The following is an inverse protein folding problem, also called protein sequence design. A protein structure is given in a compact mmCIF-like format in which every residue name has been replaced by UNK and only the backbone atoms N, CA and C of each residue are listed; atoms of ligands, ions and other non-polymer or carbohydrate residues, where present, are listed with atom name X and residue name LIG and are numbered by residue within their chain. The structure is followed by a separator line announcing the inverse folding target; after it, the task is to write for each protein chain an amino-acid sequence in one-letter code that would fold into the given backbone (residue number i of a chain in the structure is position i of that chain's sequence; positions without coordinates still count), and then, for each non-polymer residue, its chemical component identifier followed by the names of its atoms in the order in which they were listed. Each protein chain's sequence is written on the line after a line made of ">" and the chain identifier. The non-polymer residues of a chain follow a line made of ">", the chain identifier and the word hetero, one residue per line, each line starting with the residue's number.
data_IF_985311972158
#
_entry.id   IF_985311972158
#
_cell.length_a   1.000
_cell.length_b   1.000
_cell.length_c   1.000
_cell.angle_alpha   90.00
_cell.angle_beta   90.00
_cell.angle_gamma   90.00
#
_symmetry.space_group_name_H-M   'P 1'
#
loop_
_entity.id
_entity.type
_entity.pdbx_description
1 polymer ?
#
# COMPACT_ATOMS: atom_id res chain seq x y z
N UNK A 1 20.69 -40.36 12.53
CA UNK A 1 20.25 -39.59 13.21
C UNK A 1 19.58 -38.68 11.94
N UNK A 2 18.75 -38.27 12.42
CA UNK A 2 17.83 -37.28 11.50
C UNK A 2 18.08 -35.89 11.38
N UNK A 3 18.53 -35.74 10.13
CA UNK A 3 18.95 -34.83 9.77
C UNK A 3 18.66 -33.18 10.06
N UNK A 4 18.59 -32.00 10.63
CA UNK A 4 17.84 -31.06 11.34
C UNK A 4 16.95 -30.67 9.97
N UNK A 5 15.54 -30.71 10.44
CA UNK A 5 14.47 -30.10 9.32
C UNK A 5 14.71 -28.43 9.22
N UNK A 6 15.04 -27.98 8.09
CA UNK A 6 15.30 -26.73 8.51
C UNK A 6 14.47 -25.73 8.43
N UNK A 7 15.07 -25.12 9.69
CA UNK A 7 13.74 -24.40 10.40
C UNK A 7 13.98 -22.94 9.73
N UNK A 8 12.58 -22.82 9.94
CA UNK A 8 12.49 -20.88 9.38
C UNK A 8 13.62 -20.22 10.64
N UNK A 9 13.67 -19.05 10.00
CA UNK A 9 14.51 -18.10 10.55
C UNK A 9 13.27 -16.90 11.73
N UNK A 10 13.55 -16.83 12.60
CA UNK A 10 12.50 -15.96 14.03
C UNK A 10 12.18 -14.76 12.96
N UNK A 11 11.42 -13.99 13.00
CA UNK A 11 11.30 -12.50 13.44
C UNK A 11 10.95 -12.13 14.15
N UNK A 12 10.86 -10.44 14.26
CA UNK A 12 10.10 -9.69 14.97
C UNK A 12 9.35 -8.86 14.40
N UNK A 13 8.24 -8.34 15.11
CA UNK A 13 7.54 -7.09 15.01
C UNK A 13 7.73 -6.51 15.99
N UNK A 14 8.22 -4.67 15.32
CA UNK A 14 8.35 -3.62 16.21
C UNK A 14 6.96 -2.92 15.70
N UNK A 15 5.89 -2.85 17.02
CA UNK A 15 4.99 -1.98 16.45
C UNK A 15 5.18 -0.70 17.30
N UNK A 16 4.66 0.14 16.88
CA UNK A 16 4.34 1.15 17.56
C UNK A 16 2.76 1.64 17.76
N UNK A 17 2.79 2.07 19.35
CA UNK A 17 1.43 2.71 19.44
C UNK A 17 0.61 3.74 18.69
N UNK A 18 -0.93 3.67 18.62
CA UNK A 18 -1.56 4.30 17.93
C UNK A 18 -1.22 5.65 18.38
N UNK A 19 -2.50 6.38 17.45
CA UNK A 19 -2.32 8.08 17.31
C UNK A 19 -2.55 8.65 19.37
N UNK A 20 -2.13 9.46 19.68
CA UNK A 20 -2.41 10.15 20.90
C UNK A 20 -2.33 11.65 20.71
N UNK A 21 -2.78 13.06 21.50
CA UNK A 21 -3.25 14.09 21.38
C UNK A 21 -1.85 14.27 21.10
N UNK A 22 -0.54 14.00 21.56
CA UNK A 22 0.81 14.52 21.45
C UNK A 22 1.28 14.01 20.32
N UNK A 23 0.98 12.78 19.78
CA UNK A 23 1.44 12.37 18.67
C UNK A 23 1.24 13.27 17.43
N UNK A 24 0.41 13.91 17.45
CA UNK A 24 -0.30 14.32 17.02
C UNK A 24 -0.20 16.01 16.41
N UNK A 25 0.31 17.06 17.69
CA UNK A 25 0.59 18.22 18.14
C UNK A 25 2.24 18.14 17.78
N UNK A 26 2.90 17.04 18.15
CA UNK A 26 4.63 17.06 17.89
C UNK A 26 4.96 17.32 18.98
N UNK A 27 4.54 16.80 20.40
CA UNK A 27 4.98 16.99 21.48
C UNK A 27 5.91 15.75 22.06
N UNK A 28 6.60 15.26 22.53
CA UNK A 28 7.95 14.61 23.15
C UNK A 28 6.91 13.98 24.28
N UNK A 29 6.55 12.47 24.16
CA UNK A 29 5.57 11.73 25.21
C UNK A 29 6.44 10.17 25.52
N UNK A 30 7.06 10.92 26.59
CA UNK A 30 7.47 9.71 27.24
C UNK A 30 6.91 9.04 28.36
N UNK A 31 7.06 9.43 29.61
CA UNK A 31 6.48 8.87 30.69
C UNK A 31 5.27 9.33 30.91
N UNK A 32 4.55 10.17 30.51
CA UNK A 32 3.43 11.06 30.22
C UNK A 32 2.38 9.83 29.79
N UNK A 33 1.32 9.50 30.77
CA UNK A 33 -0.14 8.05 30.77
C UNK A 33 -1.15 8.40 29.62
N UNK A 34 -0.86 9.34 28.24
CA UNK A 34 -2.11 9.76 27.45
C UNK A 34 -2.53 8.21 26.63
N UNK A 35 -3.90 8.50 26.64
CA UNK A 35 -4.66 7.55 25.88
C UNK A 35 -4.17 7.66 24.77
N UNK A 36 -4.45 6.60 24.01
CA UNK A 36 -4.88 6.84 22.13
C UNK A 36 -6.24 7.69 22.24
N UNK A 37 -6.18 8.33 20.77
CA UNK A 37 -7.37 9.27 20.20
C UNK A 37 -8.40 7.99 20.16
N UNK A 38 -10.02 8.51 19.98
CA UNK A 38 -10.63 7.73 18.80
C UNK A 38 -10.45 7.63 17.97
N UNK A 39 -9.76 8.45 17.26
CA UNK A 39 -9.46 8.14 16.24
C UNK A 39 -8.02 7.06 15.86
N UNK A 40 -7.21 7.50 16.50
CA UNK A 40 -6.22 6.23 16.98
C UNK A 40 -6.46 4.56 17.32
N UNK A 41 -7.64 4.66 18.00
CA UNK A 41 -8.24 3.29 18.27
C UNK A 41 -9.01 2.95 16.86
N UNK A 42 -9.52 3.20 16.13
CA UNK A 42 -10.14 3.15 14.91
C UNK A 42 -9.66 2.71 13.76
N UNK A 43 -8.10 3.43 14.25
CA UNK A 43 -7.04 2.78 12.81
C UNK A 43 -6.63 2.20 13.10
N UNK A 44 -6.36 1.94 14.78
CA UNK A 44 -5.73 -0.29 15.07
C UNK A 44 -7.13 -1.07 14.68
N UNK A 45 -8.37 -0.87 15.08
CA UNK A 45 -8.80 -1.69 15.16
C UNK A 45 -9.40 -2.25 13.69
N UNK A 46 -9.27 -1.13 12.50
CA UNK A 46 -9.20 -1.06 11.23
C UNK A 46 -8.20 -2.05 10.63
N UNK A 47 -6.86 -1.92 11.33
CA UNK A 47 -5.63 -2.47 10.66
C UNK A 47 -5.51 -3.91 10.71
N UNK A 48 -5.92 -4.30 12.33
CA UNK A 48 -6.07 -5.67 12.95
C UNK A 48 -6.34 -7.01 12.14
N UNK A 49 -7.30 -6.79 11.55
CA UNK A 49 -7.68 -7.94 10.72
C UNK A 49 -6.80 -7.68 9.29
N UNK A 50 -6.07 -6.79 9.09
CA UNK A 50 -5.43 -6.94 7.96
C UNK A 50 -3.74 -7.73 8.11
N UNK A 51 -3.84 -7.31 9.11
CA UNK A 51 -2.04 -7.20 9.69
C UNK A 51 -2.26 -8.91 10.24
N UNK A 52 -3.44 -9.50 10.86
CA UNK A 52 -3.74 -10.72 11.60
C UNK A 52 -4.13 -11.84 11.31
N UNK A 53 -3.42 -13.05 10.64
CA UNK A 53 -4.27 -13.82 10.34
C UNK A 53 -4.75 -14.78 11.53
N UNK A 54 -5.83 -15.49 11.27
CA UNK A 54 -7.04 -16.47 12.02
C UNK A 54 -6.28 -17.74 11.81
N UNK A 55 -5.68 -18.05 10.66
CA UNK A 55 -4.95 -19.47 10.48
C UNK A 55 -3.78 -19.52 9.50
N UNK A 56 -3.28 -20.57 9.50
CA UNK A 56 -2.03 -20.74 8.51
C UNK A 56 -2.27 -20.15 6.97
N UNK A 57 -3.58 -20.91 7.07
CA UNK A 57 -4.02 -20.69 5.46
C UNK A 57 -4.19 -19.38 4.82
N UNK A 58 -4.18 -18.15 5.88
CA UNK A 58 -4.26 -16.72 5.76
C UNK A 58 -3.07 -16.21 4.98
N UNK A 59 -3.17 -15.27 4.12
CA UNK A 59 -1.79 -14.80 3.90
C UNK A 59 -1.01 -13.78 3.94
N UNK A 60 -1.86 -13.03 5.67
CA UNK A 60 -1.62 -12.15 6.38
C UNK A 60 -0.30 -12.01 6.74
N UNK A 61 0.09 -11.17 7.62
CA UNK A 61 1.77 -10.59 7.91
C UNK A 61 2.16 -11.25 8.77
N UNK A 62 1.44 -11.44 10.42
CA UNK A 62 1.17 -11.86 11.48
C UNK A 62 0.39 -13.02 11.74
N UNK A 63 1.01 -14.18 12.20
CA UNK A 63 0.41 -15.17 12.30
C UNK A 63 0.58 -15.13 14.29
N UNK A 64 -0.82 -15.05 15.07
CA UNK A 64 -0.85 -14.92 16.51
C UNK A 64 -0.23 -16.02 16.89
N UNK A 65 -0.24 -17.20 16.38
CA UNK A 65 0.08 -18.68 16.78
C UNK A 65 1.78 -18.79 16.36
N UNK A 66 2.21 -18.08 15.68
CA UNK A 66 3.94 -18.43 15.42
C UNK A 66 4.70 -17.29 16.56
N UNK A 67 3.81 -16.45 17.28
CA UNK A 67 4.41 -15.43 18.30
C UNK A 67 4.87 -16.25 19.38
N UNK A 68 5.96 -16.17 19.88
CA UNK A 68 6.25 -17.00 20.77
C UNK A 68 6.71 -16.59 21.99
N UNK A 69 6.98 -14.61 21.87
CA UNK A 69 6.86 -13.64 22.94
C UNK A 69 6.41 -12.57 22.60
N UNK A 70 5.63 -11.83 23.29
CA UNK A 70 5.32 -10.20 23.53
C UNK A 70 5.58 -9.66 24.71
N UNK A 71 6.11 -8.22 23.95
CA UNK A 71 6.85 -7.55 25.35
C UNK A 71 6.19 -6.75 24.80
N UNK A 72 5.66 -5.95 25.98
CA UNK A 72 4.71 -4.35 25.80
C UNK A 72 5.59 -3.01 26.29
N UNK A 73 5.11 -2.21 26.26
CA UNK A 73 5.35 -0.98 27.09
C UNK A 73 4.18 -0.66 27.89
N UNK A 74 4.60 -0.46 29.20
CA UNK A 74 3.84 -0.14 30.56
C UNK A 74 2.97 1.16 30.26
N UNK A 75 3.33 1.69 29.45
CA UNK A 75 2.29 2.91 28.65
C UNK A 75 1.03 2.45 28.58
N UNK A 76 -0.10 3.09 28.88
CA UNK A 76 -1.25 2.83 28.14
C UNK A 76 -1.95 2.53 27.21
N UNK A 77 -1.08 3.65 26.36
CA UNK A 77 -1.48 3.46 24.79
C UNK A 77 -0.77 2.63 24.44
N UNK A 78 0.26 2.18 24.38
CA UNK A 78 0.92 0.57 23.94
C UNK A 78 0.05 -0.65 23.92
N UNK A 79 -0.49 -0.77 25.39
CA UNK A 79 -1.17 -1.65 26.04
C UNK A 79 -2.47 -1.66 25.63
N UNK A 80 -3.15 -0.51 25.35
CA UNK A 80 -4.45 -0.18 24.70
C UNK A 80 -4.43 -0.92 23.18
N UNK A 81 -2.80 -0.73 22.54
CA UNK A 81 -2.94 -1.44 20.64
C UNK A 81 -3.21 -2.10 20.95
N UNK A 82 -2.18 -3.25 21.44
CA UNK A 82 -1.83 -4.85 21.18
C UNK A 82 -3.22 -4.83 21.88
N UNK A 83 -4.20 -4.63 22.82
CA UNK A 83 -5.85 -5.17 23.12
C UNK A 83 -6.62 -4.87 22.05
N UNK A 84 -6.39 -3.75 21.04
CA UNK A 84 -7.11 -3.14 19.76
C UNK A 84 -6.98 -4.39 18.48
N UNK A 85 -5.89 -4.47 18.87
CA UNK A 85 -4.96 -5.46 17.28
C UNK A 85 -5.53 -7.11 17.71
N UNK A 86 -5.81 -6.92 19.02
CA UNK A 86 -6.42 -8.77 19.62
C UNK A 86 -7.79 -8.71 19.57
N UNK A 87 -8.11 -7.93 19.68
CA UNK A 87 -9.90 -7.90 19.91
C UNK A 87 -10.98 -8.27 18.92
N UNK A 88 -10.22 -8.16 17.69
CA UNK A 88 -11.16 -8.74 16.65
C UNK A 88 -10.96 -10.70 16.58
N UNK A 89 -10.53 -10.96 17.23
CA UNK A 89 -10.13 -12.64 17.36
C UNK A 89 -11.30 -13.18 18.49
N UNK A 90 -11.71 -14.35 18.52
CA UNK A 90 -12.49 -15.01 19.09
C UNK A 90 -11.33 -15.35 20.59
N UNK A 91 -12.25 -15.45 21.50
CA UNK A 91 -12.01 -15.80 23.02
C UNK A 91 -11.27 -17.06 22.91
N UNK A 92 -11.31 -17.92 22.20
CA UNK A 92 -10.88 -19.67 21.79
C UNK A 92 -9.34 -19.16 21.16
N UNK A 93 -9.72 -18.20 20.20
CA UNK A 93 -8.00 -17.87 19.28
C UNK A 93 -7.15 -17.08 20.26
N UNK A 94 -7.13 -16.06 21.49
CA UNK A 94 -7.03 -15.44 22.26
C UNK A 94 -6.15 -16.39 23.25
N UNK A 95 -6.63 -17.34 23.77
CA UNK A 95 -6.76 -18.09 24.94
C UNK A 95 -4.85 -19.12 24.03
N UNK A 96 -5.04 -18.79 23.00
CA UNK A 96 -4.00 -19.66 22.51
C UNK A 96 -2.73 -18.43 22.00
N UNK A 97 -3.22 -17.18 22.40
CA UNK A 97 -1.84 -16.64 22.16
C UNK A 97 -0.97 -16.18 23.30
N UNK A 98 0.47 -16.41 23.30
CA UNK A 98 1.15 -16.30 24.84
C UNK A 98 1.12 -14.61 25.61
N UNK A 99 0.94 -15.00 26.82
CA UNK A 99 0.88 -13.53 27.86
C UNK A 99 1.61 -12.85 27.56
N UNK A 100 1.38 -11.53 27.08
CA UNK A 100 2.42 -10.03 27.00
C UNK A 100 3.24 -10.30 28.39
N UNK A 101 4.33 -10.16 28.29
CA UNK A 101 5.16 -9.43 29.33
C UNK A 101 5.51 -7.67 29.22
N UNK A 102 4.61 -7.25 30.20
CA UNK A 102 5.06 -5.69 30.33
C UNK A 102 6.00 -5.09 31.13
N UNK A 103 6.66 -4.39 30.48
CA UNK A 103 8.19 -4.11 30.90
C UNK A 103 8.57 -3.07 30.56
N UNK A 104 9.44 -2.09 31.67
CA UNK A 104 9.67 -0.90 31.66
C UNK A 104 11.03 -0.75 30.18
N UNK A 105 11.46 -1.86 30.33
CA UNK A 105 12.71 -1.61 29.03
C UNK A 105 12.08 -1.56 27.77
N UNK A 106 10.49 -1.89 27.21
CA UNK A 106 10.25 -1.01 26.06
C UNK A 106 9.71 0.23 26.09
N UNK A 107 9.66 0.83 27.24
CA UNK A 107 9.40 2.43 27.43
C UNK A 107 10.06 3.17 26.78
N UNK A 108 9.14 4.44 26.18
CA UNK A 108 9.71 5.18 25.37
C UNK A 108 11.25 6.03 25.87
N UNK A 109 11.69 6.38 25.14
CA UNK A 109 13.25 7.77 25.55
C UNK A 109 12.65 8.52 26.59
N UNK A 110 12.92 8.54 27.89
CA UNK A 110 12.99 9.13 29.08
C UNK A 110 13.33 11.19 29.09
N UNK A 111 12.14 11.52 28.40
CA UNK A 111 12.84 13.53 27.92
C UNK A 111 12.66 13.95 29.18
N UNK A 112 12.14 13.42 30.40
CA UNK A 112 13.00 15.12 31.67
C UNK A 112 12.52 15.78 31.31
N UNK A 113 13.26 16.91 31.38
CA UNK A 113 13.12 18.23 31.31
C UNK A 113 12.59 18.96 29.62
N UNK A 114 12.09 17.92 28.98
CA UNK A 114 11.68 17.79 27.19
C UNK A 114 10.29 17.14 27.58
N UNK A 115 9.51 16.68 28.16
CA UNK A 115 8.14 16.05 28.25
C UNK A 115 7.57 16.77 28.23
N UNK A 116 6.71 16.76 27.20
CA UNK A 116 5.29 18.12 26.63
C UNK A 116 5.48 18.65 25.62
N UNK A 117 7.12 19.13 25.75
CA UNK A 117 7.88 19.84 24.68
C UNK A 117 7.57 19.72 23.28
N UNK A 118 7.68 20.76 22.25
CA UNK A 118 7.73 20.29 20.75
C UNK A 118 9.42 20.28 20.70
N UNK A 119 9.84 19.98 19.74
CA UNK A 119 11.38 20.09 19.27
C UNK A 119 11.54 21.65 19.41
N UNK A 120 10.47 22.43 18.33
CA UNK A 120 11.49 24.21 18.38
C UNK A 120 11.29 24.99 20.04
N UNK A 121 10.31 24.39 20.44
CA UNK A 121 10.84 25.12 22.00
C UNK A 121 11.43 24.42 22.85
N UNK A 122 11.95 23.01 22.56
CA UNK A 122 13.52 22.51 23.28
C UNK A 122 14.41 23.62 22.26
N UNK A 123 14.47 23.89 21.03
CA UNK A 123 15.59 24.64 20.48
C UNK A 123 15.50 25.59 20.52
N UNK A 124 14.36 26.41 20.82
CA UNK A 124 14.84 27.97 21.55
C UNK A 124 15.67 27.89 22.62
N UNK A 125 15.36 27.29 23.52
CA UNK A 125 16.27 27.20 24.82
C UNK A 125 17.86 26.52 24.70
N UNK A 126 18.08 25.23 23.70
CA UNK A 126 18.98 24.80 23.27
C UNK A 126 19.09 24.37 21.56
N UNK A 127 19.51 25.67 20.91
CA UNK A 127 19.49 25.55 19.42
C UNK A 127 20.64 24.46 18.77
N UNK A 128 21.54 24.03 19.22
CA UNK A 128 22.35 22.83 19.01
C UNK A 128 21.81 21.56 19.58
N UNK A 129 20.86 21.14 20.26
CA UNK A 129 20.31 20.44 20.95
C UNK A 129 19.54 19.02 19.85
N UNK A 130 20.09 17.73 19.95
CA UNK A 130 20.22 16.91 19.18
C UNK A 130 20.07 15.92 19.96
N UNK A 131 18.42 15.18 20.38
CA UNK A 131 18.30 13.95 21.09
C UNK A 131 19.15 12.88 20.84
N UNK A 132 19.61 12.35 19.67
CA UNK A 132 20.49 11.18 18.96
C UNK A 132 22.11 11.36 19.44
N UNK A 133 22.91 12.20 20.15
CA UNK A 133 23.89 12.91 20.86
C UNK A 133 23.78 13.08 21.92
N UNK A 134 22.74 14.01 22.67
CA UNK A 134 23.08 14.75 23.34
C UNK A 134 21.96 14.00 24.76
N UNK A 135 20.48 13.38 24.23
CA UNK A 135 19.73 12.76 25.11
C UNK A 135 19.08 13.93 25.59
N UNK A 136 18.40 13.40 26.87
CA UNK A 136 17.58 14.59 27.49
C UNK A 136 18.24 14.56 28.69
N UNK A 137 17.73 15.49 29.59
CA UNK A 137 18.33 15.92 31.06
C UNK A 137 17.44 15.91 31.97
N UNK A 138 17.45 15.35 32.93
CA UNK A 138 16.49 15.62 34.32
C UNK A 138 15.32 16.52 34.63
N UNK A 139 14.25 16.68 34.58
CA UNK A 139 12.60 17.67 34.62
C UNK A 139 13.81 18.59 35.98
N UNK A 140 14.04 19.94 35.84
CA UNK A 140 14.85 20.32 37.14
C UNK A 140 13.98 20.49 38.40
N UNK A 141 12.46 19.95 38.41
CA UNK A 141 11.12 20.55 39.72
C UNK A 141 11.24 18.95 40.01
N UNK A 142 11.37 17.83 39.26
CA UNK A 142 10.72 16.71 39.53
C UNK A 142 11.47 15.57 38.73
N UNK A 143 12.70 15.59 39.19
CA UNK A 143 13.77 14.19 38.29
C UNK A 143 13.61 13.04 38.38
N UNK A 144 13.13 12.71 39.98
CA UNK A 144 12.60 11.41 40.13
C UNK A 144 11.44 10.79 39.52
N UNK A 145 10.50 11.95 39.33
CA UNK A 145 9.15 11.36 38.52
C UNK A 145 9.27 11.97 36.76
N UNK A 146 10.16 12.66 36.55
CA UNK A 146 10.43 12.41 35.48
C UNK A 146 12.13 13.32 34.58
N UNK A 147 12.78 11.64 34.92
CA UNK A 147 14.13 11.73 34.54
C UNK A 147 14.07 11.77 33.39
N UNK A 148 15.57 12.24 33.00
CA UNK A 148 16.19 12.24 31.48
C UNK A 148 16.76 10.89 31.30
N UNK A 149 17.19 10.50 29.99
CA UNK A 149 17.97 9.58 29.51
C UNK A 149 18.87 9.69 28.57
N UNK A 150 20.54 9.47 28.69
CA UNK A 150 21.18 9.92 27.84
C UNK A 150 20.92 8.91 26.27
N UNK A 151 21.83 9.17 25.19
CA UNK A 151 21.68 8.62 24.39
C UNK A 151 22.64 6.98 24.63
N UNK A 152 23.27 7.08 25.15
CA UNK A 152 24.08 6.15 25.94
C UNK A 152 22.74 5.48 26.98
N UNK A 153 21.97 5.59 27.90
CA UNK A 153 21.53 4.87 28.36
C UNK A 153 20.36 4.22 27.82
N UNK A 154 19.85 5.02 26.84
CA UNK A 154 18.75 4.72 25.55
C UNK A 154 19.65 3.15 24.84
N UNK A 155 20.96 3.34 24.44
CA UNK A 155 21.83 2.28 23.15
C UNK A 155 21.54 1.00 24.31
N UNK A 156 22.37 1.44 25.74
CA UNK A 156 22.70 0.22 26.49
C UNK A 156 21.05 -0.72 26.76
N UNK A 157 19.94 0.13 27.02
CA UNK A 157 18.71 -0.41 27.36
C UNK A 157 18.21 -1.55 26.21
N UNK A 158 18.34 -0.58 25.00
CA UNK A 158 17.63 -1.63 23.99
C UNK A 158 18.67 -2.67 23.36
N UNK A 159 20.14 -2.11 23.57
CA UNK A 159 21.20 -3.35 23.11
C UNK A 159 20.75 -4.44 24.15
N UNK A 160 20.17 -4.73 25.51
CA UNK A 160 19.84 -5.50 26.32
C UNK A 160 18.47 -5.99 26.15
N UNK A 161 17.47 -5.47 25.55
CA UNK A 161 16.11 -5.99 24.66
C UNK A 161 16.36 -6.54 23.85
N UNK A 162 17.22 -6.31 22.77
CA UNK A 162 18.02 -7.05 21.75
C UNK A 162 18.61 -8.29 22.05
N UNK A 163 19.61 -8.31 22.74
CA UNK A 163 20.11 -9.47 23.94
C UNK A 163 18.99 -10.85 24.21
N UNK A 164 17.94 -10.08 25.06
CA UNK A 164 16.68 -10.88 25.70
C UNK A 164 16.39 -11.54 24.51
N UNK A 165 16.07 -10.47 23.12
CA UNK A 165 15.04 -11.01 22.03
C UNK A 165 15.79 -12.13 21.34
N UNK A 166 16.88 -11.95 20.96
CA UNK A 166 18.09 -12.51 20.39
C UNK A 166 17.93 -14.33 21.38
N UNK A 167 18.42 -14.16 22.62
CA UNK A 167 18.22 -15.27 23.53
C UNK A 167 16.56 -16.49 23.42
N UNK A 168 15.91 -15.60 23.37
CA UNK A 168 14.43 -16.01 23.51
C UNK A 168 14.23 -16.88 21.82
N UNK A 169 14.68 -16.63 20.87
CA UNK A 169 14.28 -17.01 19.60
C UNK A 169 15.55 -17.81 19.53
N UNK A 170 16.72 -18.00 19.97
CA UNK A 170 17.75 -19.34 20.20
C UNK A 170 16.71 -20.13 21.02
N UNK A 171 16.37 -20.08 21.93
CA UNK A 171 15.67 -21.31 22.88
C UNK A 171 15.10 -21.79 22.36
N UNK A 172 13.73 -21.00 21.33
CA UNK A 172 12.98 -21.58 20.43
C UNK A 172 13.63 -22.73 19.37
N UNK A 173 14.50 -22.06 18.89
CA UNK A 173 15.13 -22.94 17.68
C UNK A 173 15.76 -23.83 18.27
N UNK A 174 16.23 -23.94 19.55
CA UNK A 174 17.22 -25.05 20.05
C UNK A 174 15.70 -26.12 20.87
N UNK A 175 14.66 -25.41 20.82
CA UNK A 175 13.86 -26.11 21.45
C UNK A 175 13.28 -26.63 22.88
N UNK A 176 14.07 -25.65 23.43
CA UNK A 176 13.66 -25.26 25.11
C UNK A 176 12.31 -25.39 25.99
N UNK A 177 11.87 -26.10 26.46
CA UNK A 177 10.63 -26.58 27.27
C UNK A 177 9.75 -25.57 27.71
N UNK A 178 10.56 -24.42 27.75
CA UNK A 178 10.08 -23.00 28.03
C UNK A 178 9.81 -21.93 27.52
N UNK A 179 9.46 -22.48 26.37
CA UNK A 179 9.09 -21.51 24.91
C UNK A 179 8.67 -22.28 24.20
N UNK A 180 7.43 -23.51 24.24
CA UNK A 180 7.13 -24.59 23.69
C UNK A 180 5.85 -24.45 24.23
N UNK A 181 4.52 -23.41 24.03
CA UNK A 181 3.29 -24.00 24.26
C UNK A 181 2.73 -24.04 23.18
N UNK A 182 2.86 -24.04 22.14
CA UNK A 182 2.02 -24.69 20.54
C UNK A 182 3.83 -25.53 19.73
N UNK A 183 3.34 -26.90 18.76
CA UNK A 183 3.96 -26.81 17.89
C UNK A 183 4.19 -25.82 16.60
N UNK A 184 3.26 -25.21 16.02
CA UNK A 184 3.42 -24.13 15.36
C UNK A 184 4.54 -23.06 15.84
N UNK A 185 4.74 -22.68 16.94
CA UNK A 185 5.68 -21.80 17.47
C UNK A 185 7.35 -22.37 16.76
N UNK A 186 7.28 -23.87 16.95
CA UNK A 186 8.69 -24.65 17.08
C UNK A 186 8.89 -24.30 15.60
N UNK A 187 7.41 -24.89 14.58
CA UNK A 187 7.80 -24.92 13.11
C UNK A 187 8.49 -23.72 12.38
N UNK A 188 7.33 -22.62 12.83
CA UNK A 188 7.54 -21.17 12.40
C UNK A 188 8.98 -20.23 13.17
N UNK A 189 9.58 -20.75 14.06
CA UNK A 189 10.96 -20.56 14.69
C UNK A 189 10.73 -19.71 15.59
N UNK A 190 9.94 -19.15 16.33
CA UNK A 190 9.13 -18.37 17.17
C UNK A 190 9.21 -16.82 16.64
N UNK A 191 8.85 -16.29 16.53
CA UNK A 191 8.23 -15.00 16.25
C UNK A 191 7.97 -14.03 17.57
N UNK A 192 8.38 -12.86 17.55
CA UNK A 192 8.67 -12.00 18.46
C UNK A 192 7.65 -10.98 17.81
N UNK A 193 6.94 -10.42 19.11
CA UNK A 193 6.14 -9.13 18.87
C UNK A 193 6.61 -8.10 20.11
N UNK A 194 6.95 -6.74 19.69
CA UNK A 194 7.17 -5.71 20.93
C UNK A 194 6.15 -4.43 20.25
N UNK A 195 5.33 -3.78 21.21
CA UNK A 195 4.43 -3.14 21.50
C UNK A 195 5.06 -1.93 22.07
N UNK A 196 5.38 -0.62 21.39
CA UNK A 196 6.29 0.35 22.10
C UNK A 196 6.06 1.57 21.06
N UNK A 197 7.15 2.20 21.14
CA UNK A 197 7.28 3.88 20.94
C UNK A 197 7.98 4.12 20.32
N UNK A 198 7.58 5.67 19.15
CA UNK A 198 8.55 5.99 18.13
C UNK A 198 10.30 6.01 18.36
N UNK A 199 10.87 6.58 19.37
CA UNK A 199 12.07 6.78 19.20
C UNK A 199 12.43 5.23 19.86
N UNK A 200 11.99 4.43 20.63
CA UNK A 200 12.15 3.52 20.94
C UNK A 200 12.31 2.68 19.63
N UNK A 201 11.45 2.59 18.87
CA UNK A 201 11.60 1.76 17.91
C UNK A 201 12.81 2.11 17.07
N UNK A 202 12.67 3.39 16.55
CA UNK A 202 13.48 3.82 15.53
C UNK A 202 15.22 3.42 16.43
N UNK A 203 15.08 3.50 17.83
CA UNK A 203 16.86 3.05 17.97
C UNK A 203 16.68 1.57 17.95
N UNK A 204 15.55 1.03 18.20
CA UNK A 204 15.57 -0.43 17.84
C UNK A 204 16.13 -1.15 16.63
N UNK A 205 15.45 -0.39 15.46
CA UNK A 205 16.35 -0.89 14.11
C UNK A 205 17.36 -0.46 13.90
N UNK A 206 18.02 0.93 14.51
CA UNK A 206 19.60 1.05 14.65
C UNK A 206 19.91 0.09 15.08
N UNK A 207 20.15 -0.23 16.08
CA UNK A 207 20.54 -1.28 16.85
C UNK A 207 21.00 -2.51 16.95
N UNK A 208 20.15 -3.06 16.16
CA UNK A 208 19.52 -4.00 15.18
C UNK A 208 20.98 -4.78 14.61
N UNK A 209 20.89 -3.35 13.48
CA UNK A 209 21.50 -3.81 12.43
C UNK A 209 22.96 -3.32 13.19
N UNK A 210 23.55 -3.42 14.45
CA UNK A 210 24.65 -3.03 14.63
C UNK A 210 25.20 -1.67 14.34
N UNK A 211 24.10 -0.71 14.13
CA UNK A 211 24.40 0.63 13.37
C UNK A 211 24.63 1.79 14.60
N UNK A 212 24.92 2.25 14.77
CA UNK A 212 24.96 3.64 15.53
C UNK A 212 23.69 3.95 16.25
N UNK A 213 23.26 4.48 17.14
CA UNK A 213 22.02 4.94 17.65
C UNK A 213 21.22 6.64 17.01
N UNK A 214 22.18 7.20 16.29
CA UNK A 214 22.40 8.36 15.25
C UNK A 214 21.81 7.89 13.81
N UNK A 215 22.06 6.80 13.58
CA UNK A 215 20.98 6.24 12.54
C UNK A 215 19.80 6.23 12.92
N UNK A 216 19.31 5.93 13.81
CA UNK A 216 17.81 6.23 14.24
C UNK A 216 16.85 7.33 13.49
N UNK A 217 18.21 8.27 13.51
CA UNK A 217 16.91 9.59 12.50
C UNK A 217 16.77 9.58 11.08
N UNK A 218 17.17 8.11 10.49
CA UNK A 218 16.46 7.89 9.26
C UNK A 218 15.45 6.69 8.99
N UNK A 219 14.69 6.52 9.93
CA UNK A 219 13.74 5.36 10.47
C UNK A 219 12.46 6.02 10.08
N UNK A 220 11.54 6.12 9.78
CA UNK A 220 10.58 6.62 9.78
C UNK A 220 9.33 5.40 10.26
N UNK A 221 9.01 5.55 11.54
CA UNK A 221 8.03 4.53 12.19
C UNK A 221 6.51 5.67 12.85
N UNK A 222 5.70 5.64 12.26
CA UNK A 222 4.32 6.42 12.50
C UNK A 222 3.72 5.74 13.18
N UNK A 223 2.76 6.47 14.24
CA UNK A 223 1.67 5.98 14.87
C UNK A 223 1.07 4.90 14.04
N UNK A 224 0.70 3.68 14.36
CA UNK A 224 0.21 2.48 14.46
C UNK A 224 0.74 1.82 12.94
N UNK A 225 2.03 2.44 12.87
CA UNK A 225 2.98 1.70 11.73
C UNK A 225 3.80 0.54 12.86
N UNK A 226 4.35 -0.65 11.69
CA UNK A 226 5.69 -1.41 12.38
C UNK A 226 6.33 -1.79 11.33
N UNK A 227 7.44 -2.07 11.99
CA UNK A 227 8.50 -2.89 11.32
C UNK A 227 8.79 -4.23 11.71
N UNK A 228 9.36 -4.90 10.20
CA UNK A 228 9.56 -6.75 10.36
C UNK A 228 10.79 -6.57 10.45
N UNK A 229 11.80 -6.74 11.16
CA UNK A 229 13.06 -7.42 11.80
C UNK A 229 13.13 -8.51 11.57
N UNK A 230 14.27 -9.40 10.92
CA UNK A 230 14.39 -11.07 10.44
C UNK A 230 16.34 -10.62 10.30
N UNK A 231 16.80 -12.27 9.37
CA UNK A 231 17.95 -12.13 8.89
C UNK A 231 18.03 -12.68 7.79
N UNK A 232 19.37 -12.70 7.54
CA UNK A 232 19.45 -13.16 6.36
C UNK A 232 20.32 -14.41 6.12
N UNK A 233 20.59 -15.01 4.89
CA UNK A 233 21.09 -15.96 4.85
C UNK A 233 21.07 -17.22 5.87
N UNK A 234 19.74 -17.19 6.93
CA UNK A 234 19.36 -18.46 7.27
C UNK A 234 20.71 -18.17 8.94
N UNK A 235 21.47 -17.08 9.36
CA UNK A 235 22.30 -16.83 10.10
C UNK A 235 21.35 -15.42 10.87
N UNK A 236 22.33 -15.80 12.54
CA UNK A 236 21.55 -14.48 13.39
C UNK A 236 22.82 -13.33 13.43
N UNK A 237 23.98 -13.78 12.64
CA UNK A 237 24.59 -12.91 12.68
C UNK A 237 24.76 -12.05 11.39
N UNK A 238 23.46 -12.21 10.93
CA UNK A 238 23.34 -11.28 9.86
C UNK A 238 21.84 -10.50 9.92
N UNK A 239 21.30 -9.62 10.64
CA UNK A 239 20.18 -9.35 11.07
C UNK A 239 19.98 -8.01 9.84
N UNK A 240 18.84 -8.05 9.83
CA UNK A 240 17.95 -7.35 8.60
C UNK A 240 16.74 -6.94 8.41
N UNK A 241 16.30 -5.66 8.01
CA UNK A 241 14.73 -5.19 7.93
C UNK A 241 14.23 -6.26 6.72
N UNK A 242 13.25 -6.60 7.11
CA UNK A 242 12.34 -7.13 6.09
C UNK A 242 11.56 -5.94 5.35
N UNK A 243 10.87 -5.56 6.76
CA UNK A 243 9.59 -4.32 5.32
C UNK A 243 9.73 -3.13 7.28
N UNK A 244 8.94 -1.90 6.90
CA UNK A 244 8.74 -1.18 7.71
C UNK A 244 7.22 -0.69 6.90
N UNK A 245 6.70 -0.45 7.69
CA UNK A 245 5.08 -0.17 7.32
C UNK A 245 4.30 0.51 7.75
N UNK A 246 3.81 2.36 7.28
CA UNK A 246 3.30 3.29 7.80
C UNK A 246 1.88 2.73 7.41
N UNK A 247 0.90 3.43 9.23
CA UNK A 247 -0.48 3.36 8.89
C UNK A 247 -0.87 4.71 8.22
N UNK A 248 0.00 5.04 7.89
CA UNK A 248 -0.61 6.52 6.90
C UNK A 248 -0.38 6.18 5.20
N UNK A 249 0.54 5.49 4.87
CA UNK A 249 0.59 4.95 3.83
C UNK A 249 -0.58 3.04 3.55
N UNK A 250 -1.32 2.77 4.73
CA UNK A 250 -2.18 1.92 4.71
C UNK A 250 -3.60 2.39 4.17
N UNK A 251 -4.81 2.03 3.63
CA UNK A 251 -5.83 2.52 3.34
C UNK A 251 -6.51 3.47 4.16
N UNK A 252 -6.49 4.55 4.22
CA UNK A 252 -7.35 5.53 5.53
C UNK A 252 -8.00 5.03 5.97
N UNK A 253 -8.36 4.93 7.05
CA UNK A 253 -9.53 4.94 7.80
C UNK A 253 -10.88 5.68 7.33
N UNK A 254 -11.87 5.62 6.27
CA UNK A 254 -12.66 6.53 6.53
C UNK A 254 -13.96 6.61 8.03
N UNK A 255 -13.71 7.23 9.12
CA UNK A 255 -14.49 7.42 9.86
C UNK A 255 -15.80 8.10 9.43
N UNK A 256 -16.16 7.00 8.90
CA UNK A 256 -17.81 7.46 8.77
C UNK A 256 -18.59 7.57 9.77
N UNK A 257 -19.27 8.69 10.33
CA UNK A 257 -20.58 8.70 11.61
C UNK A 257 -21.49 7.95 11.41
N UNK A 258 -21.84 7.21 12.25
CA UNK A 258 -22.55 6.77 13.22
C UNK A 258 -24.02 6.11 12.75
N UNK A 259 -24.55 6.83 11.63
CA UNK A 259 -25.90 7.01 10.97
C UNK A 259 -25.92 5.54 9.90
N UNK A 260 -24.97 4.80 9.72
CA UNK A 260 -25.23 3.45 8.63
C UNK A 260 -25.52 2.22 9.44
N UNK A 261 -25.63 1.80 10.72
CA UNK A 261 -25.75 0.66 11.36
C UNK A 261 -26.75 -0.32 10.26
N UNK A 262 -26.46 -0.53 8.81
CA UNK A 262 -26.76 -1.72 9.04
C UNK A 262 -26.51 -1.46 7.02
N UNK A 263 -25.29 -2.67 6.67
CA UNK A 263 -25.19 -2.72 5.60
C UNK A 263 -23.55 -3.85 5.51
N UNK A 264 -23.67 -5.00 4.73
CA UNK A 264 -22.89 -5.78 4.58
C UNK A 264 -21.35 -5.36 3.80
N UNK A 265 -19.99 -6.07 4.55
CA UNK A 265 -19.05 -5.89 3.80
C UNK A 265 -19.18 -5.47 2.00
N UNK A 266 -19.36 -4.25 1.92
CA UNK A 266 -19.26 -4.23 0.39
C UNK A 266 -17.39 -3.92 0.10
N UNK A 267 -17.12 -5.14 -1.22
CA UNK A 267 -16.10 -4.21 -1.62
C UNK A 267 -16.42 -3.06 -2.32
N UNK A 268 -16.16 -2.29 -2.31
CA UNK A 268 -16.59 -0.16 -2.61
C UNK A 268 -15.97 -0.50 -4.49
N UNK A 269 -16.85 -0.04 -5.15
CA UNK A 269 -17.28 -0.87 -6.29
C UNK A 269 -15.85 0.10 -7.27
N UNK A 270 -15.83 -0.69 -8.12
CA UNK A 270 -14.16 -0.01 -8.71
C UNK A 270 -14.67 0.88 -9.43
N UNK A 271 -15.85 1.31 -9.77
CA UNK A 271 -16.21 3.00 -10.50
C UNK A 271 -15.48 3.87 -9.24
N UNK A 272 -15.46 4.05 -8.19
CA UNK A 272 -15.16 5.03 -7.20
C UNK A 272 -13.72 5.36 -7.25
N UNK A 273 -12.58 4.64 -7.71
CA UNK A 273 -11.37 4.80 -8.80
C UNK A 273 -11.51 6.30 -9.28
N UNK A 274 -12.49 6.05 -10.73
CA UNK A 274 -12.56 6.70 -11.39
C UNK A 274 -13.48 8.54 -10.57
N UNK A 275 -14.66 8.24 -9.73
CA UNK A 275 -15.05 9.36 -9.19
C UNK A 275 -14.20 9.80 -8.16
N UNK A 276 -13.02 9.29 -7.68
CA UNK A 276 -12.05 10.11 -6.80
C UNK A 276 -11.11 10.47 -7.88
N UNK A 277 -10.60 10.15 -9.11
CA UNK A 277 -9.52 10.79 -10.67
C UNK A 277 -10.43 12.44 -10.83
N UNK A 278 -12.21 11.69 -10.99
CA UNK A 278 -12.46 13.50 -11.08
C UNK A 278 -12.71 14.19 -10.21
N UNK A 279 -13.30 13.94 -8.70
CA UNK A 279 -12.78 14.76 -7.71
C UNK A 279 -11.26 15.43 -7.58
N UNK A 280 -10.40 14.86 -7.82
CA UNK A 280 -8.99 15.26 -7.99
C UNK A 280 -8.95 16.33 -8.83
N UNK A 281 -9.10 15.92 -10.26
CA UNK A 281 -8.93 17.10 -11.37
C UNK A 281 -9.66 18.47 -11.51
N UNK A 282 -11.10 18.57 -10.73
CA UNK A 282 -11.92 19.32 -9.77
C UNK A 282 -11.07 20.16 -9.10
N UNK A 283 -10.85 19.55 -7.62
CA UNK A 283 -9.97 19.92 -6.73
C UNK A 283 -9.13 21.16 -6.77
N UNK A 284 -8.12 20.16 -7.90
CA UNK A 284 -6.62 20.35 -7.85
C UNK A 284 -5.99 20.71 -9.38
N UNK A 285 -7.03 20.48 -10.57
CA UNK A 285 -5.99 20.30 -11.43
C UNK A 285 -6.31 22.21 -12.11
N UNK A 286 -4.58 21.98 -12.70
CA UNK A 286 -4.52 22.99 -13.42
C UNK A 286 -5.52 23.13 -14.98
N UNK A 287 -5.47 24.71 -15.02
CA UNK A 287 -6.01 25.23 -16.49
C UNK A 287 -5.58 25.35 -17.41
N UNK A 288 -5.93 24.80 -18.44
CA UNK A 288 -5.44 24.18 -20.24
C UNK A 288 -6.22 24.76 -21.02
N UNK A 289 -5.89 25.28 -21.77
CA UNK A 289 -6.47 25.80 -23.32
C UNK A 289 -6.42 24.64 -24.09
N UNK A 290 -7.94 24.44 -25.11
CA UNK A 290 -8.01 23.34 -25.67
C UNK A 290 -8.49 24.09 -27.18
N UNK A 291 -9.05 23.18 -28.40
CA UNK A 291 -8.62 23.49 -29.50
C UNK A 291 -10.55 23.99 -29.53
N UNK A 292 -11.37 23.90 -28.69
CA UNK A 292 -12.53 24.43 -28.39
C UNK A 292 -12.61 25.56 -27.90
N UNK A 293 -11.74 26.23 -27.30
CA UNK A 293 -12.02 27.39 -26.77
C UNK A 293 -12.35 27.62 -25.21
N UNK A 294 -13.07 26.33 -24.69
CA UNK A 294 -13.37 26.28 -23.77
C UNK A 294 -12.56 25.94 -22.31
N UNK A 295 -11.15 25.32 -22.94
CA UNK A 295 -10.42 25.19 -21.74
C UNK A 295 -10.85 24.01 -21.02
N UNK A 296 -9.37 23.01 -20.69
CA UNK A 296 -9.97 21.70 -19.87
C UNK A 296 -8.87 22.12 -18.39
N UNK A 297 -9.23 21.51 -17.52
CA UNK A 297 -8.76 21.23 -15.56
C UNK A 297 -8.01 19.64 -16.25
N UNK A 298 -7.03 20.05 -15.56
CA UNK A 298 -6.26 18.44 -15.75
C UNK A 298 -5.04 18.45 -14.98
N UNK A 299 -4.49 17.18 -14.55
CA UNK A 299 -3.37 16.85 -13.62
C UNK A 299 -2.27 16.10 -14.31
N UNK A 300 -1.46 16.02 -14.50
CA UNK A 300 -0.51 14.95 -14.88
C UNK A 300 -0.40 13.92 -14.50
N UNK A 301 -0.15 12.65 -14.97
CA UNK A 301 0.35 11.59 -14.68
C UNK A 301 -0.37 10.99 -13.17
N UNK A 302 -1.42 11.50 -12.75
CA UNK A 302 -2.48 11.13 -11.45
C UNK A 302 -1.73 9.60 -11.58
N UNK A 303 -1.55 9.50 -10.20
CA UNK A 303 -1.50 8.15 -9.82
C UNK A 303 -2.76 8.00 -8.40
N UNK A 304 -3.07 6.66 -8.24
CA UNK A 304 -2.79 5.26 -8.75
C UNK A 304 -3.02 5.05 -9.79
N UNK A 305 -2.82 4.82 -11.41
CA UNK A 305 -3.76 4.08 -12.15
C UNK A 305 -4.61 3.73 -11.83
N UNK A 306 -5.98 3.86 -12.58
CA UNK A 306 -7.21 3.47 -12.74
C UNK A 306 -6.35 1.68 -12.96
N UNK A 307 -7.11 0.67 -11.94
CA UNK A 307 -7.55 -0.70 -12.08
C UNK A 307 -8.80 -1.25 -12.42
N UNK A 308 -8.92 -2.07 -12.90
CA UNK A 308 -10.63 -2.71 -13.37
C UNK A 308 -10.71 -4.31 -13.29
N UNK A 309 -10.82 -5.14 -12.64
CA UNK A 309 -11.00 -6.59 -12.76
C UNK A 309 -11.64 -6.56 -14.38
N UNK A 310 -10.91 -7.74 -14.92
CA UNK A 310 -12.18 -8.25 -16.17
C UNK A 310 -12.15 -9.85 -16.20
N UNK A 311 -12.37 -9.81 -14.91
CA UNK A 311 -12.25 -11.27 -13.95
C UNK A 311 -14.00 -11.65 -14.26
N UNK A 312 -14.13 -13.31 -14.40
CA UNK A 312 -15.92 -13.85 -14.11
C UNK A 312 -16.44 -12.94 -15.05
N UNK A 313 -15.79 -12.38 -16.76
CA UNK A 313 -16.33 -12.09 -17.90
C UNK A 313 -17.01 -10.41 -17.72
N UNK A 314 -16.48 -9.97 -16.53
CA UNK A 314 -17.17 -8.69 -16.51
C UNK A 314 -16.23 -7.67 -17.20
N UNK A 315 -17.21 -6.36 -17.71
CA UNK A 315 -16.68 -5.26 -18.45
C UNK A 315 -16.51 -3.79 -17.41
N UNK A 316 -15.74 -3.25 -17.35
CA UNK A 316 -15.76 -2.23 -16.24
C UNK A 316 -16.85 -0.82 -17.38
N UNK A 317 -17.73 -0.70 -16.82
CA UNK A 317 -19.06 0.57 -16.96
C UNK A 317 -19.17 1.49 -16.12
N UNK A 318 -19.17 2.73 -16.64
CA UNK A 318 -19.14 3.32 -15.38
C UNK A 318 -21.14 3.65 -15.35
N UNK A 319 -21.17 3.31 -14.08
CA UNK A 319 -22.70 3.81 -13.60
C UNK A 319 -23.36 5.03 -13.32
N UNK A 320 -22.84 5.72 -12.89
CA UNK A 320 -22.86 7.04 -12.35
C UNK A 320 -23.06 7.94 -13.21
N UNK A 321 -22.57 7.89 -14.72
CA UNK A 321 -23.36 8.13 -16.06
C UNK A 321 -23.60 7.82 -16.92
N UNK A 322 -24.74 8.26 -17.47
CA UNK A 322 -25.54 6.85 -18.35
C UNK A 322 -24.26 7.13 -19.63
N UNK A 323 -24.36 6.11 -19.70
CA UNK A 323 -22.93 5.50 -21.05
C UNK A 323 -24.09 4.60 -22.14
N UNK A 324 -23.87 4.81 -23.07
CA UNK A 324 -24.23 4.56 -24.56
C UNK A 324 -23.56 3.23 -24.86
N UNK A 325 -23.85 1.85 -24.21
CA UNK A 325 -23.55 0.66 -23.89
C UNK A 325 -23.79 0.08 -25.35
N UNK A 326 -24.63 0.34 -25.95
CA UNK A 326 -24.74 -0.45 -27.29
C UNK A 326 -23.83 0.15 -28.07
N UNK A 327 -23.62 1.65 -28.39
CA UNK A 327 -22.46 2.32 -28.89
C UNK A 327 -21.14 1.41 -28.84
N UNK A 328 -20.79 1.62 -27.65
CA UNK A 328 -19.48 1.47 -27.14
C UNK A 328 -19.52 -0.06 -27.81
N UNK A 329 -20.32 -0.88 -27.74
CA UNK A 329 -19.63 -2.08 -28.43
C UNK A 329 -19.93 -2.09 -29.82
N UNK A 330 -21.04 -1.99 -30.70
CA UNK A 330 -20.97 -1.66 -32.16
C UNK A 330 -19.75 -1.38 -32.35
N UNK A 331 -19.37 -0.23 -31.76
CA UNK A 331 -18.18 0.25 -32.21
C UNK A 331 -16.96 -0.35 -32.37
N UNK A 332 -16.77 -1.15 -31.24
CA UNK A 332 -15.41 -1.58 -30.36
C UNK A 332 -15.54 -2.83 -31.80
N UNK A 333 -16.77 -3.65 -31.84
CA UNK A 333 -16.99 -4.77 -32.81
C UNK A 333 -16.33 -4.66 -34.05
N UNK A 334 -16.86 -3.48 -34.52
CA UNK A 334 -16.49 -2.60 -35.42
C UNK A 334 -15.08 -2.55 -35.82
N UNK A 335 -14.05 -2.20 -34.94
CA UNK A 335 -12.77 -2.04 -34.97
C UNK A 335 -12.31 -3.78 -34.99
N UNK A 336 -12.63 -4.32 -34.14
CA UNK A 336 -12.03 -5.29 -34.32
C UNK A 336 -12.16 -6.45 -35.19
N UNK A 337 -13.37 -5.87 -35.68
CA UNK A 337 -13.33 -6.64 -37.57
C UNK A 337 -12.73 -6.09 -38.37
N UNK A 338 -12.00 -4.87 -38.36
CA UNK A 338 -11.01 -3.95 -38.68
C UNK A 338 -12.01 -3.80 -40.03
N UNK A 339 -12.98 -3.12 -39.50
CA UNK A 339 -13.93 -2.21 -40.62
C UNK A 339 -13.41 -0.65 -40.53
N UNK A 340 -13.79 -0.12 -41.76
CA UNK A 340 -13.89 1.58 -41.87
C UNK A 340 -14.66 2.58 -42.57
N UNK A 341 -15.58 1.63 -42.68
CA UNK A 341 -16.95 1.85 -42.95
C UNK A 341 -18.02 2.48 -42.24
N UNK A 342 -18.29 3.92 -42.08
CA UNK A 342 -18.91 4.08 -41.08
C UNK A 342 -20.49 4.02 -41.34
N UNK A 343 -20.93 3.40 -42.53
CA UNK A 343 -22.35 3.23 -42.48
C UNK A 343 -22.50 1.78 -42.45
N UNK A 344 -21.57 0.98 -42.21
CA UNK A 344 -22.06 -0.47 -41.04
C UNK A 344 -22.76 0.37 -39.72
N UNK A 345 -21.89 1.71 -39.26
CA UNK A 345 -22.63 1.41 -37.56
C UNK A 345 -24.36 2.29 -38.05
N UNK A 346 -23.81 2.79 -39.04
CA UNK A 346 -25.15 4.25 -39.08
C UNK A 346 -26.40 2.97 -39.82
N UNK A 347 -26.54 2.13 -40.41
CA UNK A 347 -27.21 1.25 -40.47
C UNK A 347 -27.74 0.29 -39.67
N UNK A 348 -27.28 0.23 -38.54
CA UNK A 348 -27.16 -0.12 -36.80
C UNK A 348 -28.08 0.88 -36.40
N UNK A 349 -27.85 2.38 -36.17
CA UNK A 349 -28.30 3.11 -35.73
C UNK A 349 -27.31 4.02 -34.89
N UNK A 350 -26.15 3.86 -35.31
CA UNK A 350 -24.69 4.29 -34.69
C UNK A 350 -24.17 5.15 -34.98
N UNK A 351 -24.64 6.47 -35.17
CA UNK A 351 -24.43 7.88 -35.73
C UNK A 351 -22.64 8.21 -35.66
N UNK A 352 -22.19 7.78 -34.37
CA UNK A 352 -20.95 8.39 -33.37
C UNK A 352 -19.59 9.13 -34.99
N UNK A 353 -19.60 8.29 -36.27
CA UNK A 353 -18.96 8.84 -37.13
C UNK A 353 -19.50 9.68 -38.41
N UNK A 354 -20.58 9.77 -38.63
CA UNK A 354 -21.62 10.24 -39.23
C UNK A 354 -20.61 11.66 -39.99
N UNK A 355 -20.12 12.45 -39.19
CA UNK A 355 -19.92 13.53 -39.28
C UNK A 355 -18.67 13.02 -40.15
N UNK A 356 -17.19 12.56 -39.79
CA UNK A 356 -16.35 12.07 -40.18
C UNK A 356 -16.09 11.02 -41.89
N UNK A 357 -17.44 10.52 -41.69
CA UNK A 357 -17.54 9.87 -43.38
C UNK A 357 -18.51 10.72 -44.31
N UNK A 358 -19.19 12.14 -43.72
CA UNK A 358 -19.80 12.83 -44.47
C UNK A 358 -19.18 13.44 -45.90
N UNK A 359 -19.88 13.28 -46.73
CA UNK A 359 -18.81 14.24 -48.32
C UNK A 359 -17.98 15.43 -48.17
N UNK A 360 -19.23 16.11 -47.25
CA UNK A 360 -18.67 18.06 -47.13
C UNK A 360 -16.95 17.47 -46.55
N UNK A 361 -16.98 16.19 -45.30
CA UNK A 361 -15.71 16.46 -44.27
C UNK A 361 -14.63 16.23 -45.14
N UNK A 362 -15.18 15.04 -45.68
CA UNK A 362 -13.87 14.20 -46.19
C UNK A 362 -13.72 15.29 -47.72
N UNK A 363 -14.19 15.79 -47.96
CA UNK A 363 -13.94 17.61 -49.22
C UNK A 363 -12.69 17.83 -48.81
N UNK A 364 -13.68 18.30 -47.49
CA UNK A 364 -12.81 19.63 -46.95
C UNK A 364 -11.41 19.18 -46.45
N UNK A 365 -11.32 18.10 -46.56
CA UNK A 365 -10.06 17.06 -46.75
C UNK A 365 -9.01 16.89 -47.78
N UNK A 366 -9.37 17.49 -48.79
CA UNK A 366 -9.06 17.13 -50.10
C UNK A 366 -9.08 15.05 -50.70
N UNK A 367 -9.89 14.39 -49.61
CA UNK A 367 -10.01 12.90 -49.94
C UNK A 367 -11.45 13.02 -50.94
N UNK A 368 -11.39 13.55 -52.05
CA UNK A 368 -12.10 13.24 -52.89
C UNK A 368 -12.60 12.01 -53.87
N UNK A 369 -11.70 11.23 -53.86
CA UNK A 369 -11.46 9.95 -54.30
C UNK A 369 -12.39 8.75 -53.12
N UNK A 370 -12.65 9.01 -52.07
CA UNK A 370 -13.29 8.34 -51.03
C UNK A 370 -14.99 8.27 -51.32
N UNK A 371 -15.04 7.25 -51.29
CA UNK A 371 -16.94 6.97 -50.89
C UNK A 371 -17.33 7.99 -49.70
N UNK A 372 -18.03 8.33 -49.04
CA UNK A 372 -19.45 8.89 -48.37
C UNK A 372 -19.56 7.47 -47.30
N UNK A 373 -19.06 7.63 -46.35
CA UNK A 373 -18.71 6.03 -44.98
C UNK A 373 -17.41 5.73 -45.04
N UNK A 374 -16.11 6.30 -45.85
CA UNK A 374 -15.13 5.56 -46.28
C UNK A 374 -13.78 6.32 -45.10
N UNK A 375 -13.91 5.76 -44.01
CA UNK A 375 -12.84 6.71 -42.63
C UNK A 375 -11.73 7.08 -43.33
N UNK A 376 -11.49 5.30 -44.21
CA UNK A 376 -9.39 5.15 -44.29
C UNK A 376 -9.28 4.54 -43.22
N UNK A 377 -7.61 4.30 -43.72
CA UNK A 377 -6.92 3.51 -42.52
C UNK A 377 -7.19 4.07 -41.50
N UNK A 378 -8.49 3.76 -40.67
CA UNK A 378 -8.55 4.11 -39.00
C UNK A 378 -8.12 3.20 -37.98
N UNK A 379 -8.40 3.20 -36.73
CA UNK A 379 -7.98 2.26 -36.20
C UNK A 379 -8.03 1.08 -36.26
N UNK A 380 -9.51 0.52 -36.52
CA UNK A 380 -9.73 -1.13 -36.68
C UNK A 380 -8.35 -1.44 -38.31
N UNK A 381 -8.44 -0.89 -38.94
CA UNK A 381 -7.24 -1.48 -40.09
C UNK A 381 -6.15 -1.21 -39.63
N UNK A 382 -5.44 -0.33 -38.47
CA UNK A 382 -4.73 -0.45 -38.08
C UNK A 382 -4.24 -1.71 -37.51
N UNK A 383 -5.34 -1.98 -36.32
CA UNK A 383 -5.11 -3.55 -35.30
C UNK A 383 -5.23 -4.62 -36.41
N UNK A 384 -5.57 -4.77 -37.47
CA UNK A 384 -6.06 -5.85 -38.63
C UNK A 384 -5.15 -6.00 -39.40
N UNK A 385 -4.40 -4.85 -39.93
CA UNK A 385 -4.21 -4.41 -40.98
C UNK A 385 -2.94 -3.73 -40.78
N UNK A 386 -1.97 -4.25 -40.20
CA UNK A 386 -0.83 -2.61 -39.95
C UNK A 386 -0.15 -2.85 -41.06
N UNK A 387 0.15 -1.97 -41.65
CA UNK A 387 1.59 -1.56 -42.84
C UNK A 387 0.79 -1.91 -44.02
N UNK A 388 -0.38 -2.86 -44.26
CA UNK A 388 -1.18 -2.79 -45.25
C UNK A 388 -1.06 -1.81 -46.31
N UNK A 389 -1.21 -1.23 -47.82
CA UNK A 389 -1.49 -0.11 -48.58
C UNK A 389 -3.11 -0.11 -48.22
N UNK A 390 -3.52 1.20 -48.26
CA UNK A 390 -5.07 1.15 -47.84
C UNK A 390 -5.40 1.49 -49.27
N UNK A 391 -6.18 1.02 -49.92
CA UNK A 391 -6.98 1.32 -51.06
C UNK A 391 -8.79 1.66 -51.30
N UNK A 392 -9.71 1.04 -50.62
CA UNK A 392 -10.93 1.87 -49.75
C UNK A 392 -11.77 0.39 -48.66
N UNK A 393 -12.46 1.15 -48.41
CA UNK A 393 -13.39 0.29 -47.30
C UNK A 393 -14.02 -0.51 -47.91
N UNK A 394 -14.20 -1.21 -48.92
CA UNK A 394 -14.57 -1.75 -49.80
C UNK A 394 -13.26 -3.07 -49.92
N UNK A 395 -12.82 -2.89 -50.11
CA UNK A 395 -11.29 -4.14 -50.17
C UNK A 395 -11.69 -5.32 -49.24
N UNK A 396 -10.79 -6.37 -49.94
CA UNK A 396 -10.86 -7.39 -48.58
C UNK A 396 -9.17 -7.32 -48.43
N UNK A 397 -8.90 -7.26 -47.09
CA UNK A 397 -7.25 -6.84 -47.46
C UNK A 397 -6.75 -8.16 -45.89
N UNK A 398 -7.64 -9.66 -46.16
CA UNK A 398 -7.00 -11.18 -45.81
C UNK A 398 -6.13 -10.71 -46.17
N UNK A 399 -4.45 -11.35 -45.14
CA UNK A 399 -3.51 -11.86 -45.63
C UNK A 399 -2.57 -10.49 -45.91
N UNK A 400 -3.11 -9.37 -46.24
CA UNK A 400 -2.50 -8.01 -45.80
C UNK A 400 -2.37 -7.40 -44.97
N UNK A 401 -0.81 -7.26 -44.65
CA UNK A 401 -0.55 -6.46 -43.50
C UNK A 401 0.14 -7.13 -42.25
N UNK A 402 0.19 -6.17 -40.97
CA UNK A 402 0.14 -7.21 -39.62
C UNK A 402 -0.93 -7.45 -39.18
N UNK A 403 -1.69 -8.51 -38.41
CA UNK A 403 -3.36 -9.02 -37.69
C UNK A 403 -2.04 -8.54 -36.08
N UNK A 404 -2.02 -7.29 -35.52
CA UNK A 404 -1.55 -7.26 -34.15
C UNK A 404 -2.62 -7.64 -33.45
N UNK A 405 -3.60 -7.59 -33.57
CA UNK A 405 -4.82 -8.49 -32.41
C UNK A 405 -4.90 -9.79 -32.40
N UNK A 406 -4.19 -10.63 -33.89
CA UNK A 406 -4.40 -11.71 -33.88
C UNK A 406 -3.28 -12.65 -32.88
N UNK A 407 -1.85 -11.65 -33.47
CA UNK A 407 -0.60 -12.16 -32.89
C UNK A 407 -0.51 -11.74 -31.57
N UNK A 408 -1.18 -10.76 -30.63
CA UNK A 408 -1.75 -10.26 -29.27
C UNK A 408 -2.25 -11.71 -28.74
N UNK A 409 -3.15 -12.02 -29.45
CA UNK A 409 -4.45 -13.43 -28.74
C UNK A 409 -3.47 -14.79 -28.88
N UNK A 410 -2.40 -14.96 -29.99
CA UNK A 410 -1.88 -16.40 -29.67
C UNK A 410 -0.71 -16.08 -29.39
N UNK A 411 -0.18 -14.97 -28.74
CA UNK A 411 1.02 -14.55 -27.35
C UNK A 411 0.34 -15.05 -26.27
N UNK A 412 -0.55 -14.45 -26.01
CA UNK A 412 -1.29 -14.77 -24.61
C UNK A 412 -1.91 -16.13 -24.65
N UNK A 413 -2.28 -17.19 -25.72
CA UNK A 413 -2.36 -18.22 -25.39
C UNK A 413 -1.36 -19.48 -25.33
N UNK A 414 -0.02 -18.84 -26.05
CA UNK A 414 1.02 -20.27 -26.05
C UNK A 414 2.31 -19.11 -25.83
N UNK A 415 2.41 -18.25 -25.56
CA UNK A 415 3.95 -17.87 -24.86
C UNK A 415 3.15 -16.86 -23.69
N UNK A 416 2.50 -16.48 -22.89
CA UNK A 416 1.97 -15.32 -22.06
C UNK A 416 2.95 -14.44 -21.42
N UNK A 417 4.40 -15.08 -21.00
CA UNK A 417 4.47 -14.11 -20.64
C UNK A 417 5.82 -13.58 -21.65
N UNK A 418 5.58 -13.45 -22.73
CA UNK A 418 6.01 -12.34 -23.42
C UNK A 418 5.91 -11.34 -23.52
N UNK A 419 7.02 -10.18 -23.20
CA UNK A 419 6.94 -8.82 -23.13
C UNK A 419 6.60 -7.62 -24.21
N UNK A 420 6.56 -8.65 -25.38
CA UNK A 420 5.88 -7.99 -26.53
C UNK A 420 4.81 -8.55 -27.49
N UNK A 421 3.97 -8.38 -26.27
CA UNK A 421 2.22 -8.29 -26.37
C UNK A 421 2.02 -6.89 -26.65
N UNK A 422 2.17 -6.46 -27.67
CA UNK A 422 2.12 -4.91 -28.09
C UNK A 422 1.01 -4.37 -29.08
N UNK A 423 0.37 -3.77 -29.17
CA UNK A 423 -1.00 -3.21 -30.00
C UNK A 423 -0.57 -1.77 -30.35
N UNK A 424 -0.38 -1.12 -31.34
CA UNK A 424 -0.46 -0.08 -31.70
C UNK A 424 -1.47 0.47 -32.86
N UNK A 425 -2.17 1.72 -32.65
CA UNK A 425 -2.72 2.61 -33.33
C UNK A 425 -2.21 3.49 -34.18
N UNK A 426 -1.05 3.90 -33.41
CA UNK A 426 -0.50 4.76 -34.11
C UNK A 426 0.34 4.64 -35.39
N UNK A 427 -0.09 5.49 -36.06
CA UNK A 427 0.48 5.34 -37.74
C UNK A 427 1.63 6.65 -38.48
N UNK A 428 2.38 6.76 -38.11
CA UNK A 428 3.08 8.11 -38.80
C UNK A 428 3.23 8.24 -39.67
N UNK A 429 3.35 7.42 -40.69
CA UNK A 429 3.11 7.37 -41.86
C UNK A 429 2.31 7.35 -42.52
N UNK A 430 0.88 7.65 -42.15
CA UNK A 430 0.02 7.94 -42.64
C UNK A 430 -1.03 9.23 -41.83
N UNK A 431 0.16 10.07 -41.14
CA UNK A 431 -0.13 11.10 -40.53
C UNK A 431 -0.10 12.47 -41.41
#
# INVERSE_FOLDING_TARGET
>A
MSTPKHRAMPRLYLLRHGETEWSISGQHTGRSNIPLTANGEAVMRELAPRVLSRSDADSKLINPRHIAHILVSPRMRSQRTLELLLEHLSEQEREQIVKPEITQQCREWDYGAYEGLKTAEIKLKRPDWNIWTDGCPDHPEIPDELPGESAQQMTDRVDGVIAKVRALQKAVIEGHPETLHDDAVLKHGGDIMIVAHGHFNRVFIARWLGLPITTGRGFEVDAGGMALLTYTHNSFDEPAIGAIFSAKTGPKPVLEKEEEVHLKTTVKHEEHQYLALVKRVIDEGELRPDRTGTGTLAIFAPQPCLRFSLRNGTLPLLTTKRVFLRGVLEELLWFVAGKTDSKILSERGISIWDGNGSRTFLDSRGLTSRREGDLGPVYGFQWRHFGAKYIDCDTDYTGQGVDQLAECVRKIKENPTDRRILLSAWNPAGA
#
